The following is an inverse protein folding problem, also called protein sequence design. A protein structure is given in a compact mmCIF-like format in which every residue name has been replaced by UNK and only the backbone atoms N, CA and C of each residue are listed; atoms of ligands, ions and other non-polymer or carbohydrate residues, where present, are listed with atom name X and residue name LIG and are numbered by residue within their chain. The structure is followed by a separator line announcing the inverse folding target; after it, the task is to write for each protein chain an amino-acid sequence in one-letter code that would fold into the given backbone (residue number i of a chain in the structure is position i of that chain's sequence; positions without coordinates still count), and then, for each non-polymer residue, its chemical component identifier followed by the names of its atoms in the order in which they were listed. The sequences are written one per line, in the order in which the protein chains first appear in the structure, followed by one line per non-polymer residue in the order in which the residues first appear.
data_IF_864784890685
#
_entry.id   IF_864784890685
#
_cell.length_a   1.000
_cell.length_b   1.000
_cell.length_c   1.000
_cell.angle_alpha   90.00
_cell.angle_beta   90.00
_cell.angle_gamma   90.00
#
_symmetry.space_group_name_H-M   'P 1'
#
loop_
_entity.id
_entity.type
_entity.pdbx_description
1 polymer ?
#
# COMPACT_ATOMS: atom_id res chain seq x y z
N UNK A 1 11.09 4.87 7.58
CA UNK A 1 10.55 5.72 7.91
C UNK A 1 11.29 6.06 9.25
N UNK A 2 11.63 5.64 9.82
CA UNK A 2 12.92 5.84 11.33
C UNK A 2 11.47 5.79 12.24
N UNK A 3 10.53 4.87 12.32
CA UNK A 3 10.25 4.66 13.59
C UNK A 3 8.48 3.29 12.62
N UNK A 4 8.40 2.47 14.12
CA UNK A 4 7.20 1.42 13.56
C UNK A 4 6.10 1.87 13.34
N UNK A 5 5.81 0.90 12.25
CA UNK A 5 3.87 1.18 11.86
C UNK A 5 3.46 0.22 12.48
N UNK A 6 2.48 0.83 13.46
CA UNK A 6 1.17 -0.01 13.86
C UNK A 6 0.02 -0.27 12.91
N UNK A 7 0.36 -1.51 12.20
CA UNK A 7 -0.84 -1.64 11.10
C UNK A 7 -2.12 -1.75 11.42
N UNK A 8 -2.65 -2.16 13.05
CA UNK A 8 -4.29 -1.87 13.49
C UNK A 8 -4.36 -0.32 13.87
N UNK A 9 -3.65 0.64 13.89
CA UNK A 9 -4.28 2.05 14.42
C UNK A 9 -3.94 2.67 12.44
N UNK A 10 -3.25 2.21 11.75
CA UNK A 10 -3.22 2.39 10.32
C UNK A 10 -4.35 2.15 9.95
N UNK A 11 -4.85 0.61 9.99
CA UNK A 11 -6.58 0.05 9.16
C UNK A 11 -7.32 1.14 9.98
N UNK A 12 -7.39 1.86 10.96
CA UNK A 12 -8.68 2.43 11.76
C UNK A 12 -8.69 3.50 11.54
N UNK A 13 -6.89 4.04 11.07
CA UNK A 13 -7.39 5.55 10.36
C UNK A 13 -7.48 5.71 9.05
N UNK A 14 -7.43 4.49 8.16
CA UNK A 14 -8.16 4.63 6.61
C UNK A 14 -9.29 4.65 6.92
N UNK A 15 -9.98 3.89 7.75
CA UNK A 15 -11.22 3.72 7.77
C UNK A 15 -12.00 5.07 8.44
N UNK A 16 -11.67 5.95 9.11
CA UNK A 16 -11.84 6.98 9.73
C UNK A 16 -11.64 8.04 9.12
N UNK A 17 -10.19 8.37 8.40
CA UNK A 17 -10.64 9.31 7.75
C UNK A 17 -10.95 9.47 6.41
N UNK A 18 -10.79 7.85 5.94
CA UNK A 18 -10.98 8.29 4.35
C UNK A 18 -12.63 7.27 4.22
N UNK A 19 -12.72 6.56 4.87
CA UNK A 19 -13.99 5.64 4.73
C UNK A 19 -13.60 4.39 3.99
N UNK A 20 -12.26 4.29 4.60
CA UNK A 20 -12.02 2.69 3.74
C UNK A 20 -12.66 1.78 4.23
N UNK A 21 -13.08 0.91 3.24
CA UNK A 21 -14.49 -0.42 3.99
C UNK A 21 -12.72 -1.94 3.25
N UNK A 22 -12.51 -1.69 2.63
CA UNK A 22 -11.04 -2.88 2.04
C UNK A 22 -9.89 -2.36 2.25
N UNK A 23 -9.34 -2.85 2.50
CA UNK A 23 -7.60 -2.69 2.40
C UNK A 23 -7.02 -4.20 2.43
N UNK A 24 -6.32 -4.02 1.20
CA UNK A 24 -5.45 -5.11 0.28
C UNK A 24 -4.34 -4.69 1.05
N UNK A 25 -3.34 -5.96 0.98
CA UNK A 25 -1.94 -6.04 1.68
C UNK A 25 -1.23 -6.98 0.95
N UNK A 26 -0.58 -6.49 -0.11
CA UNK A 26 -0.14 -7.32 -1.73
C UNK A 26 1.55 -7.62 -0.64
N UNK A 27 1.76 -9.03 -0.53
CA UNK A 27 3.22 -9.44 0.30
C UNK A 27 3.42 -10.73 -0.43
N UNK A 28 4.65 -10.44 -0.81
CA UNK A 28 5.40 -12.16 -1.29
C UNK A 28 5.52 -12.48 0.01
N UNK A 29 4.98 -14.44 -0.46
CA UNK A 29 4.63 -15.31 0.66
C UNK A 29 6.36 -15.62 1.00
N UNK A 30 6.57 -15.89 2.56
CA UNK A 30 7.69 -16.18 3.38
C UNK A 30 7.16 -17.45 4.18
N UNK A 31 7.76 -18.08 4.24
CA UNK A 31 7.55 -19.53 4.89
C UNK A 31 7.78 -18.58 6.50
N UNK A 32 7.22 -19.28 7.45
CA UNK A 32 8.04 -18.86 9.08
C UNK A 32 7.43 -17.45 9.13
N UNK A 33 6.49 -16.44 8.53
CA UNK A 33 5.88 -15.47 8.76
C UNK A 33 4.49 -15.43 9.40
N UNK A 34 4.03 -16.66 9.13
CA UNK A 34 2.36 -16.92 9.29
C UNK A 34 2.26 -15.81 10.82
N UNK A 35 2.56 -15.96 11.97
CA UNK A 35 2.64 -14.78 12.91
C UNK A 35 2.10 -13.30 12.71
N UNK A 36 2.58 -12.74 11.52
CA UNK A 36 2.66 -11.48 10.65
C UNK A 36 1.42 -11.59 10.63
N UNK A 37 1.33 -12.81 8.95
CA UNK A 37 0.16 -12.79 8.63
C UNK A 37 -0.98 -12.83 9.47
N UNK A 38 -0.89 -13.39 10.47
CA UNK A 38 -2.18 -13.67 11.21
C UNK A 38 -2.54 -12.31 11.82
N UNK A 39 -1.74 -11.20 12.28
CA UNK A 39 -1.61 -9.74 12.80
C UNK A 39 -2.47 -9.15 12.04
N UNK A 40 -2.21 -9.11 10.21
CA UNK A 40 -2.41 -8.41 9.35
C UNK A 40 -3.89 -9.01 8.97
N UNK A 41 -4.28 -9.58 9.36
CA UNK A 41 -5.32 -10.44 8.86
C UNK A 41 -6.97 -9.96 10.21
N UNK A 42 -6.07 -10.29 11.19
CA UNK A 42 -6.80 -9.64 12.75
C UNK A 42 -6.74 -8.26 12.82
N UNK A 43 -6.32 -7.00 12.46
CA UNK A 43 -5.99 -5.63 12.04
C UNK A 43 -7.26 -5.40 11.16
N UNK A 44 -7.87 -6.03 9.73
CA UNK A 44 -8.64 -5.99 8.85
C UNK A 44 -8.08 -5.92 7.42
N UNK A 45 -7.13 -6.37 7.30
CA UNK A 45 -6.45 -6.12 5.63
C UNK A 45 -6.75 -7.76 4.97
N UNK A 46 -7.19 -7.49 3.78
CA UNK A 46 -7.08 -8.34 3.05
C UNK A 46 -5.69 -9.10 2.24
N UNK A 47 -4.47 -9.91 2.54
CA UNK A 47 -3.72 -10.54 2.24
C UNK A 47 -3.94 -11.00 0.77
N UNK A 48 -3.15 -10.31 -0.10
CA UNK A 48 -2.43 -11.32 -1.19
C UNK A 48 -0.99 -11.66 -1.57
N UNK A 49 -1.18 -12.80 -1.77
CA UNK A 49 0.41 -13.55 -1.59
C UNK A 49 0.80 -13.70 -2.85
N UNK A 50 2.03 -13.29 -3.19
CA UNK A 50 2.58 -13.69 -4.43
C UNK A 50 3.36 -14.80 -4.52
N UNK A 51 3.56 -16.07 -4.55
CA UNK A 51 4.74 -16.56 -4.34
C UNK A 51 6.33 -16.26 -4.92
N UNK A 52 7.03 -16.56 -3.74
CA UNK A 52 8.65 -16.18 -4.18
C UNK A 52 9.55 -17.42 -4.31
N UNK A 53 10.10 -16.94 -5.23
CA UNK A 53 10.55 -18.20 -5.80
C UNK A 53 12.35 -17.94 -6.09
N UNK A 54 13.22 -19.17 -5.51
CA UNK A 54 14.48 -18.43 -5.42
C UNK A 54 14.93 -18.20 -7.11
N UNK A 55 16.21 -17.32 -7.53
CA UNK A 55 16.34 -17.10 -8.81
C UNK A 55 17.59 -18.21 -8.74
N UNK A 56 18.30 -17.92 -10.27
CA UNK A 56 19.51 -18.66 -10.26
C UNK A 56 20.82 -18.03 -9.44
N UNK A 57 20.52 -17.21 -8.46
CA UNK A 57 21.72 -17.09 -7.61
C UNK A 57 21.25 -17.19 -6.13
N UNK A 58 20.30 -17.98 -6.18
CA UNK A 58 19.58 -18.29 -4.58
C UNK A 58 18.77 -17.20 -4.20
N UNK A 59 18.42 -16.12 -4.76
CA UNK A 59 17.63 -15.05 -4.23
C UNK A 59 16.48 -15.02 -4.36
N UNK A 60 15.56 -14.96 -3.44
CA UNK A 60 14.39 -14.92 -3.47
C UNK A 60 13.60 -13.64 -4.35
N UNK A 61 13.14 -13.48 -5.17
CA UNK A 61 12.30 -12.60 -5.87
C UNK A 61 10.73 -12.74 -5.80
N UNK A 62 10.11 -11.28 -5.41
CA UNK A 62 8.40 -11.58 -5.49
C UNK A 62 8.34 -9.92 -5.54
N UNK A 63 7.99 -9.79 -6.87
CA UNK A 63 7.22 -8.76 -7.76
C UNK A 63 5.68 -8.67 -7.47
N UNK A 64 5.29 -7.73 -6.21
CA UNK A 64 3.93 -7.56 -6.29
C UNK A 64 3.33 -6.44 -7.18
N UNK A 65 3.98 -5.88 -7.91
CA UNK A 65 3.45 -4.57 -8.54
C UNK A 65 2.10 -4.95 -9.63
N UNK A 66 2.47 -5.88 -10.13
CA UNK A 66 1.84 -6.26 -11.10
C UNK A 66 -0.02 -6.92 -10.59
N UNK A 67 0.60 -7.46 -9.40
CA UNK A 67 -0.56 -8.03 -8.76
C UNK A 67 -1.48 -6.97 -8.44
N UNK A 68 -1.30 -6.08 -7.87
CA UNK A 68 -1.53 -5.02 -7.23
C UNK A 68 -2.59 -3.90 -8.07
N UNK A 69 -1.43 -3.75 -9.43
CA UNK A 69 -2.46 -3.08 -10.44
C UNK A 69 -3.60 -3.60 -11.17
N UNK A 70 -3.33 -4.88 -11.12
CA UNK A 70 -4.47 -6.09 -11.83
C UNK A 70 -5.49 -5.53 -10.96
N UNK A 71 -5.36 -6.10 -8.90
CA UNK A 71 -6.14 -5.98 -8.34
C UNK A 71 -7.29 -4.22 -8.17
N UNK A 72 -6.28 -3.87 -8.23
CA UNK A 72 -7.58 -2.52 -8.74
C UNK A 72 -7.93 -2.10 -9.68
N UNK A 73 -7.64 -2.77 -10.81
CA UNK A 73 -8.59 -2.68 -12.23
C UNK A 73 -9.87 -4.03 -12.17
N UNK A 74 -9.10 -4.90 -11.40
CA UNK A 74 -10.71 -6.06 -11.59
C UNK A 74 -11.70 -5.80 -10.51
N UNK A 75 -11.37 -4.31 -9.82
CA UNK A 75 -11.81 -3.79 -8.79
C UNK A 75 -12.55 -2.63 -9.11
N UNK A 76 -12.18 -1.81 -9.93
CA UNK A 76 -12.72 -0.32 -10.52
C UNK A 76 -14.23 -0.09 -10.35
N UNK A 77 -14.64 -0.64 -10.40
CA UNK A 77 -16.20 -0.29 -10.70
C UNK A 77 -17.17 -0.91 -9.58
N UNK A 78 -16.44 -1.22 -8.52
CA UNK A 78 -17.03 -1.41 -7.21
C UNK A 78 -16.42 -0.65 -5.72
N UNK A 79 -15.22 0.52 -6.13
CA UNK A 79 -14.79 1.41 -5.27
C UNK A 79 -15.03 2.74 -5.76
N UNK A 80 -15.31 4.12 -5.12
CA UNK A 80 -15.54 5.44 -5.48
C UNK A 80 -14.16 5.93 -5.13
N UNK A 81 -13.19 5.55 -4.60
CA UNK A 81 -11.79 6.89 -4.66
C UNK A 81 -11.09 5.25 -3.62
N UNK A 82 -9.91 5.66 -4.75
CA UNK A 82 -8.88 4.32 -4.16
C UNK A 82 -7.83 5.41 -3.27
N UNK A 83 -6.99 4.29 -2.21
CA UNK A 83 -5.97 4.93 -1.76
C UNK A 83 -4.50 4.15 -2.09
N UNK A 84 -3.63 4.68 -2.69
CA UNK A 84 -2.70 3.95 -2.75
C UNK A 84 -1.33 3.93 -1.82
N UNK A 85 -1.03 3.12 -0.95
CA UNK A 85 0.33 3.00 -0.03
C UNK A 85 1.45 2.72 -0.58
N UNK A 86 2.31 3.82 -0.98
CA UNK A 86 3.52 3.09 -1.83
C UNK A 86 4.25 4.80 -1.99
N UNK A 87 5.26 4.23 -1.85
CA UNK A 87 6.69 5.34 -2.43
C UNK A 87 7.33 4.87 -4.17
N UNK A 88 7.00 3.83 -4.31
CA UNK A 88 7.52 3.53 -5.86
C UNK A 88 6.41 3.90 -7.39
N UNK A 89 7.88 4.48 -8.18
CA UNK A 89 7.54 5.29 -9.20
C UNK A 89 6.74 3.94 -10.56
N UNK A 90 7.18 2.55 -10.31
CA UNK A 90 6.33 1.84 -10.50
C UNK A 90 5.04 2.10 -10.84
N UNK A 91 4.26 2.36 -9.85
CA UNK A 91 2.64 2.88 -9.69
C UNK A 91 2.28 4.25 -10.33
N UNK A 92 3.22 4.66 -11.32
CA UNK A 92 2.93 6.32 -11.94
C UNK A 92 1.63 5.88 -12.80
N UNK A 93 1.55 4.60 -13.72
CA UNK A 93 0.37 4.82 -14.50
C UNK A 93 -1.26 4.47 -13.69
N UNK A 94 -0.91 3.51 -13.01
CA UNK A 94 -2.08 3.39 -12.35
C UNK A 94 -2.54 4.62 -11.48
N UNK A 95 -1.78 5.17 -10.73
CA UNK A 95 -2.18 6.44 -10.12
C UNK A 95 -2.68 7.40 -11.05
N UNK A 96 -1.59 7.93 -12.25
CA UNK A 96 -2.51 8.96 -13.46
C UNK A 96 -3.38 8.17 -13.94
N UNK A 97 -3.87 7.16 -13.85
CA UNK A 97 -5.67 6.47 -14.09
C UNK A 97 -6.24 7.33 -13.52
N UNK A 98 -6.38 6.97 -12.76
CA UNK A 98 -6.96 7.00 -11.14
C UNK A 98 -7.60 8.17 -11.18
N UNK A 99 -6.70 8.77 -10.91
CA UNK A 99 -6.38 10.58 -10.74
C UNK A 99 -7.70 11.24 -11.76
N UNK A 100 -6.77 10.85 -13.25
CA UNK A 100 -8.15 11.22 -14.72
C UNK A 100 -9.43 10.86 -14.69
N UNK A 101 -10.13 9.58 -14.07
CA UNK A 101 -11.01 8.55 -13.86
C UNK A 101 -11.98 9.41 -12.52
N UNK A 102 -11.21 10.42 -12.02
CA UNK A 102 -11.42 11.59 -10.55
C UNK A 102 -12.32 9.78 -9.16
N UNK A 103 -11.20 8.84 -9.69
CA UNK A 103 -10.96 7.76 -8.57
C UNK A 103 -9.84 7.61 -7.42
N UNK A 104 -8.98 8.68 -7.31
CA UNK A 104 -8.01 8.32 -6.45
C UNK A 104 -8.25 9.16 -5.54
N UNK A 105 -8.40 8.92 -4.47
CA UNK A 105 -8.41 9.72 -2.84
C UNK A 105 -6.96 10.36 -2.67
N UNK A 106 -6.24 9.24 -2.80
CA UNK A 106 -4.69 10.12 -2.13
C UNK A 106 -3.74 8.72 -2.30
N UNK A 107 -2.20 9.19 -2.89
CA UNK A 107 -1.13 8.10 -2.54
C UNK A 107 -0.55 8.52 -1.12
N UNK A 108 -0.26 7.38 -0.48
CA UNK A 108 0.22 7.40 1.06
C UNK A 108 1.51 7.43 0.54
N UNK A 109 2.55 8.11 1.13
CA UNK A 109 3.94 7.83 0.70
C UNK A 109 4.82 6.91 2.00
N UNK A 110 5.09 6.11 2.36
CA UNK A 110 5.81 6.19 3.56
C UNK A 110 7.32 6.52 3.41
N UNK A 111 7.67 7.20 2.53
CA UNK A 111 8.94 7.63 2.74
C UNK A 111 9.15 9.34 1.57
N UNK A 112 9.56 10.19 2.39
CA UNK A 112 9.51 11.42 1.73
C UNK A 112 10.45 11.62 0.76
N UNK A 113 11.63 11.52 1.34
CA UNK A 113 12.75 11.60 0.68
C UNK A 113 13.17 10.61 -0.59
N UNK A 114 12.76 9.58 -0.40
CA UNK A 114 12.89 8.37 -1.62
C UNK A 114 11.71 8.59 -2.42
N UNK A 115 10.71 9.11 -2.34
CA UNK A 115 9.57 8.76 -3.02
C UNK A 115 9.87 9.34 -4.36
N UNK A 116 9.49 8.59 -5.29
CA UNK A 116 9.27 8.47 -6.56
C UNK A 116 8.79 10.05 -7.19
N UNK A 117 9.40 10.88 -7.72
CA UNK A 117 9.35 12.28 -9.00
C UNK A 117 8.33 11.73 -9.85
N UNK A 118 8.04 10.64 -10.36
CA UNK A 118 6.89 10.21 -11.22
C UNK A 118 5.58 9.87 -10.18
N UNK A 119 5.85 9.38 -9.26
CA UNK A 119 4.62 9.00 -8.43
C UNK A 119 3.53 10.99 -7.53
N UNK A 120 4.78 11.24 -7.30
CA UNK A 120 4.27 12.78 -7.22
C UNK A 120 4.02 13.21 -8.42
N UNK A 121 4.78 13.86 -9.42
CA UNK A 121 3.86 14.04 -10.37
C UNK A 121 2.22 13.08 -10.96
N UNK A 122 2.47 12.36 -10.53
CA UNK A 122 1.10 11.72 -11.33
C UNK A 122 -0.17 11.71 -10.28
N UNK A 123 0.20 11.97 -8.89
CA UNK A 123 -0.51 12.50 -7.46
C UNK A 123 -1.00 13.19 -7.66
N UNK A 124 -0.20 14.45 -7.87
CA UNK A 124 -0.33 15.90 -7.84
C UNK A 124 -0.63 16.52 -6.64
N UNK A 125 -1.43 17.41 -6.27
CA UNK A 125 -2.21 17.50 -4.66
C UNK A 125 -2.80 16.34 -3.89
N UNK A 126 -2.57 14.83 -4.72
CA UNK A 126 -3.09 14.14 -3.74
C UNK A 126 -1.97 13.38 -3.19
N UNK A 127 -1.05 13.84 -3.16
CA UNK A 127 -0.36 12.85 -2.35
C UNK A 127 0.23 13.12 -0.55
N UNK A 128 0.13 11.89 -0.01
CA UNK A 128 0.32 12.81 1.68
C UNK A 128 1.62 11.28 2.12
N UNK A 129 2.54 12.45 2.95
CA UNK A 129 3.72 11.34 3.66
C UNK A 129 3.22 11.23 4.90
N UNK A 130 3.60 9.88 5.28
CA UNK A 130 3.10 9.06 6.01
C UNK A 130 3.87 9.56 7.87
N UNK A 131 5.39 9.91 7.08
CA UNK A 131 6.36 10.92 8.25
C UNK A 131 5.22 11.48 8.75
N UNK A 132 4.38 12.87 7.98
CA UNK A 132 4.04 14.02 8.99
C UNK A 132 2.53 13.25 9.97
N UNK A 133 2.51 11.88 10.01
CA UNK A 133 1.51 11.31 10.73
C UNK A 133 1.90 10.52 11.52
N UNK A 134 3.11 10.41 11.95
CA UNK A 134 3.69 9.65 13.10
C UNK A 134 2.77 8.90 14.31
N UNK A 135 2.86 10.17 14.77
CA UNK A 135 2.04 10.48 16.12
C UNK A 135 1.08 9.57 16.03
N UNK A 136 -0.18 9.25 14.97
CA UNK A 136 -1.46 9.08 14.68
C UNK A 136 -1.07 7.05 14.37
N UNK A 137 0.14 6.97 13.88
CA UNK A 137 0.17 5.78 13.35
C UNK A 137 1.42 4.95 13.88
N UNK A 138 2.39 5.66 14.47
CA UNK A 138 3.68 4.56 15.35
C UNK A 138 3.13 3.79 16.45
N UNK A 139 3.98 2.60 16.38
CA UNK A 139 3.39 1.53 17.70
C UNK A 139 4.16 1.84 19.06
N UNK A 140 2.95 1.98 19.87
CA UNK A 140 3.40 2.37 20.91
C UNK A 140 3.27 1.10 21.65
N UNK A 141 4.20 1.05 22.82
CA UNK A 141 4.54 -0.29 23.72
C UNK A 141 3.98 0.26 25.09
#
# INVERSE_FOLDING_TARGET
MGWKLDFSRFRQYLKEKYAIKTAYYFIGYVSGNQDLYSQLQKAGYILVFKPTVPDNDGKIKGNIDADLVLQAMIDFSEYDKAVIVSSDGDYYSLVKYLYQKNELRCVMSPYNKTCSSLLKKSAKEKIVFMGNLQKKLEYKV
#
